data_IF_356938059582
#
_entry.id   IF_356938059582
#
_cell.length_a   1.000
_cell.length_b   1.000
_cell.length_c   1.000
_cell.angle_alpha   90.00
_cell.angle_beta   90.00
_cell.angle_gamma   90.00
#
_symmetry.space_group_name_H-M   'P 1'
#
loop_
_entity.id
_entity.type
_entity.pdbx_description
1 polymer ?
#
# COMPACT_ATOMS: atom_id res chain seq x y z
N UNK A 1 -0.91 5.09 -6.08
CA UNK A 1 -1.90 5.55 -4.86
C UNK A 1 -1.02 5.10 -3.66
N UNK A 2 -1.55 5.98 -2.29
CA UNK A 2 -1.08 5.62 -1.53
C UNK A 2 -2.37 5.62 -0.72
N UNK A 3 -2.44 4.00 0.00
CA UNK A 3 -4.11 3.40 0.83
C UNK A 3 -4.19 2.71 1.80
N UNK A 4 -4.68 2.68 2.80
CA UNK A 4 -4.73 2.57 4.31
C UNK A 4 -5.08 0.79 4.00
N UNK A 5 -4.30 0.15 4.45
CA UNK A 5 -4.81 -1.63 4.98
C UNK A 5 -5.19 -1.41 6.09
N UNK A 6 -6.45 -2.53 5.74
CA UNK A 6 -7.65 -3.07 7.10
C UNK A 6 -7.75 -4.16 6.80
N UNK A 7 -8.01 -5.15 7.55
CA UNK A 7 -8.42 -6.48 8.23
C UNK A 7 -10.32 -6.36 8.01
N UNK A 8 -11.24 -5.59 8.30
CA UNK A 8 -12.40 -5.98 8.20
C UNK A 8 -12.73 -3.91 8.09
N UNK A 9 -13.80 -3.88 7.53
CA UNK A 9 -14.79 -2.61 7.34
C UNK A 9 -14.01 -1.96 9.20
N UNK A 10 -13.57 -0.47 8.53
CA UNK A 10 -13.23 0.15 10.09
C UNK A 10 -12.16 -0.21 11.06
N UNK A 11 -11.20 -1.30 10.62
CA UNK A 11 -10.05 -1.73 11.27
C UNK A 11 -8.84 -0.63 10.47
N UNK A 12 -8.66 0.27 10.28
CA UNK A 12 -7.68 0.56 9.40
C UNK A 12 -6.87 1.39 10.78
N UNK A 13 -5.40 1.26 10.65
CA UNK A 13 -4.77 1.60 11.86
C UNK A 13 -3.35 2.30 11.37
N UNK A 14 -2.20 1.26 11.21
CA UNK A 14 -0.70 2.06 10.87
C UNK A 14 -0.53 1.47 9.59
N UNK A 15 -0.94 0.45 8.87
CA UNK A 15 -0.66 0.03 8.16
C UNK A 15 -1.11 0.35 6.43
N UNK A 16 -0.26 0.75 5.77
CA UNK A 16 -0.39 1.44 4.66
C UNK A 16 0.30 0.68 3.09
N UNK A 17 -0.44 0.74 2.03
CA UNK A 17 0.33 0.30 1.20
C UNK A 17 0.21 1.02 -0.14
N UNK A 18 0.77 0.81 -1.30
CA UNK A 18 1.52 1.42 -2.56
C UNK A 18 0.88 0.89 -3.51
N UNK A 19 -0.74 1.19 -4.20
CA UNK A 19 -0.80 1.01 -5.38
C UNK A 19 0.52 1.37 -6.60
N UNK A 20 0.53 0.64 -7.13
CA UNK A 20 2.33 0.66 -8.62
C UNK A 20 1.23 0.79 -10.09
N UNK A 21 0.16 0.54 -10.18
CA UNK A 21 -0.62 0.02 -11.42
C UNK A 21 -2.28 0.48 -11.04
N UNK A 22 -3.23 0.51 -12.06
CA UNK A 22 -4.62 1.05 -11.80
C UNK A 22 -4.87 -0.27 -11.15
N UNK A 23 -5.65 -0.20 -10.08
CA UNK A 23 -6.30 -1.64 -9.41
C UNK A 23 -7.72 -1.24 -8.35
N UNK A 24 -8.80 -1.20 -9.39
CA UNK A 24 -9.80 -1.05 -9.60
C UNK A 24 -11.08 -1.71 -8.94
N UNK A 25 -10.19 -3.33 -9.00
CA UNK A 25 -10.69 -4.27 -7.82
C UNK A 25 -10.41 -4.14 -6.65
N UNK A 26 -9.95 -2.51 -5.97
CA UNK A 26 -9.63 -2.21 -4.49
C UNK A 26 -10.09 -0.75 -4.31
N UNK A 27 -11.35 -0.54 -5.47
CA UNK A 27 -11.82 0.68 -5.10
C UNK A 27 -13.34 0.33 -4.48
N UNK A 28 -14.07 1.45 -3.78
CA UNK A 28 -15.56 1.13 -3.10
C UNK A 28 -16.27 0.52 -4.52
N UNK A 29 -16.82 -0.77 -3.87
CA UNK A 29 -17.51 -1.45 -5.07
C UNK A 29 -16.62 -2.03 -5.75
N UNK A 30 -14.98 -2.31 -5.38
CA UNK A 30 -14.76 -3.61 -6.05
C UNK A 30 -14.52 -4.85 -5.49
N UNK A 31 -14.13 -5.63 -6.26
CA UNK A 31 -14.28 -7.10 -6.00
C UNK A 31 -13.46 -7.94 -5.10
N UNK A 32 -12.34 -7.07 -4.48
CA UNK A 32 -11.12 -7.35 -3.65
C UNK A 32 -11.88 -8.28 -2.47
N UNK A 33 -12.48 -7.24 -1.90
CA UNK A 33 -12.90 -8.08 -0.48
C UNK A 33 -14.93 -8.05 -0.87
N UNK A 34 -15.45 -9.12 0.08
CA UNK A 34 -16.90 -9.27 -0.08
C UNK A 34 -17.66 -7.95 0.36
N UNK A 35 -17.63 -7.66 1.15
CA UNK A 35 -18.06 -6.21 1.66
C UNK A 35 -18.03 -5.02 0.99
N UNK A 36 -17.29 -5.08 -0.33
CA UNK A 36 -17.34 -3.63 -1.54
C UNK A 36 -16.71 -2.52 -0.59
N UNK A 37 -16.57 -2.46 0.53
CA UNK A 37 -15.46 -1.37 0.62
C UNK A 37 -14.51 -0.46 0.57
N UNK A 38 -13.82 -1.45 -0.30
CA UNK A 38 -12.89 -1.02 -0.80
C UNK A 38 -11.41 -0.76 -0.09
N UNK A 39 -10.71 -0.17 0.01
CA UNK A 39 -9.35 0.68 0.36
C UNK A 39 -9.32 2.16 0.61
N UNK A 40 -9.37 2.66 1.70
CA UNK A 40 -9.54 4.32 1.33
C UNK A 40 -8.02 4.65 0.86
N UNK A 41 -8.06 5.95 -0.07
CA UNK A 41 -7.13 6.30 -0.73
C UNK A 41 -6.68 7.38 -0.28
N UNK A 42 -5.56 8.02 0.69
CA UNK A 42 -5.10 8.91 0.90
C UNK A 42 -4.14 9.76 0.28
N UNK A 43 -3.68 9.75 -0.36
CA UNK A 43 -2.13 10.16 -1.13
C UNK A 43 -1.83 9.65 -2.17
N UNK A 44 -0.76 10.03 -2.65
CA UNK A 44 -0.04 9.48 -4.00
C UNK A 44 2.06 9.56 -3.89
N UNK A 45 2.20 8.92 -4.23
CA UNK A 45 3.73 9.03 -4.26
C UNK A 45 3.63 10.42 -5.01
N UNK A 46 4.81 11.65 -5.03
CA UNK A 46 5.14 12.33 -5.86
C UNK A 46 6.53 12.12 -5.93
N UNK A 47 7.39 11.67 -5.76
CA UNK A 47 8.76 11.52 -5.64
C UNK A 47 9.38 9.70 -5.50
N UNK A 48 10.74 9.16 -6.32
CA UNK A 48 10.77 8.50 -5.56
C UNK A 48 10.16 7.00 -5.71
N UNK A 49 9.46 7.05 -7.04
CA UNK A 49 8.31 6.07 -7.44
C UNK A 49 9.73 4.89 -8.34
N UNK A 50 10.75 5.02 -8.63
CA UNK A 50 12.06 4.00 -8.74
C UNK A 50 12.14 3.56 -7.99
N UNK A 51 12.08 3.98 -6.77
CA UNK A 51 12.90 3.86 -5.03
C UNK A 51 12.02 2.02 -4.79
N UNK A 52 10.26 2.79 -4.92
CA UNK A 52 9.37 1.87 -4.94
C UNK A 52 9.15 0.77 -5.76
N UNK A 53 9.54 0.88 -6.59
CA UNK A 53 9.55 -0.07 -8.00
C UNK A 53 10.82 -0.87 -7.75
N UNK A 54 11.75 -0.79 -7.00
CA UNK A 54 12.68 -1.17 -6.72
C UNK A 54 12.41 -2.55 -5.76
N UNK A 55 11.70 -2.10 -4.35
CA UNK A 55 11.42 -2.33 -4.07
C UNK A 55 10.59 -3.87 -3.74
N UNK A 56 9.55 -3.45 -4.67
CA UNK A 56 8.36 -3.74 -5.36
C UNK A 56 9.26 -5.78 -5.87
N UNK A 57 10.61 -5.12 -6.91
CA UNK A 57 11.20 -6.22 -7.44
C UNK A 57 12.00 -7.04 -6.62
N UNK A 58 12.33 -6.39 -5.15
CA UNK A 58 13.31 -7.03 -4.63
C UNK A 58 13.41 -8.49 -4.06
N UNK A 59 13.76 -9.23 -3.57
CA UNK A 59 13.72 -11.27 -3.03
C UNK A 59 12.91 -10.85 -2.38
N UNK A 60 11.55 -12.19 -2.33
CA UNK A 60 10.81 -12.53 -1.31
C UNK A 60 10.56 -13.67 -1.37
N UNK A 61 10.48 -14.38 0.69
CA UNK A 61 9.57 -15.48 0.69
C UNK A 61 8.36 -15.41 1.22
N UNK A 62 7.10 -16.02 -0.63
CA UNK A 62 6.08 -15.61 -0.24
C UNK A 62 6.04 -14.22 -0.54
N UNK A 63 5.36 -13.87 0.50
CA UNK A 63 4.52 -11.87 0.55
C UNK A 63 5.66 -11.31 1.50
N UNK A 64 6.71 -12.11 2.17
CA UNK A 64 7.48 -11.01 2.78
C UNK A 64 8.87 -11.40 2.07
N UNK A 65 9.12 -9.89 2.05
CA UNK A 65 10.66 -9.55 1.58
C UNK A 65 11.87 -9.83 2.40
N UNK A 66 12.64 -10.54 1.65
CA UNK A 66 14.02 -10.66 2.31
C UNK A 66 15.14 -10.54 1.29
N UNK A 67 16.14 -9.61 1.92
CA UNK A 67 15.87 -9.27 3.58
C UNK A 67 14.80 -8.08 3.65
N UNK A 68 14.12 -7.91 4.97
CA UNK A 68 13.01 -6.95 5.27
C UNK A 68 13.48 -5.27 4.68
N UNK A 69 13.15 -4.77 4.22
CA UNK A 69 12.79 -3.32 4.05
C UNK A 69 12.34 -2.49 4.79
N UNK A 70 13.17 -1.70 6.45
CA UNK A 70 13.07 -0.79 6.91
C UNK A 70 12.64 0.47 6.44
N UNK A 71 11.56 1.27 7.28
CA UNK A 71 11.34 2.46 7.21
C UNK A 71 11.86 3.04 8.41
N UNK A 72 13.29 3.59 7.75
CA UNK A 72 14.38 4.80 8.69
C UNK A 72 13.99 5.32 9.57
N UNK A 73 12.94 6.57 8.60
CA UNK A 73 13.04 7.77 9.33
C UNK A 73 11.23 7.64 8.75
N UNK A 74 10.37 8.44 8.81
CA UNK A 74 9.20 8.93 8.61
C UNK A 74 8.76 11.03 9.30
N UNK A 75 8.90 11.62 8.64
CA UNK A 75 8.65 13.13 9.29
C UNK A 75 7.49 13.55 8.01
N UNK A 76 6.90 14.65 8.68
CA UNK A 76 6.11 15.58 7.44
C UNK A 76 7.10 16.73 7.27
N UNK A 77 6.95 16.83 6.16
CA UNK A 77 7.50 18.10 5.36
C UNK A 77 7.27 19.61 5.76
N UNK A 78 7.62 20.43 6.21
CA UNK A 78 7.06 21.72 6.75
C UNK A 78 6.55 22.63 5.82
#
# INVERSE_FOLDING_TARGET
TLSMARGTPDSATSDFFVCLEDSPVLDFGGARNPDGQGFATFGRVTSGLDVVRKIQASPATDQSLTPPVAIVRAFRRP
#
